data_IF_253548808108
#
_entry.id   IF_253548808108
#
_cell.length_a   1.000
_cell.length_b   1.000
_cell.length_c   1.000
_cell.angle_alpha   90.00
_cell.angle_beta   90.00
_cell.angle_gamma   90.00
#
_symmetry.space_group_name_H-M   'P 1'
#
loop_
_entity.id
_entity.type
_entity.pdbx_description
1 polymer ?
#
# COMPACT_ATOMS: atom_id res chain seq x y z
N UNK A 1 1.64 41.71 84.15
CA UNK A 1 2.20 42.29 82.63
C UNK A 1 2.78 41.03 82.24
N UNK A 2 3.44 39.97 82.51
CA UNK A 2 4.13 38.94 81.91
C UNK A 2 2.94 37.76 81.12
N UNK A 3 1.86 37.27 81.64
CA UNK A 3 1.16 36.02 80.81
C UNK A 3 0.49 37.26 79.30
N UNK A 4 0.16 38.08 79.45
CA UNK A 4 -0.34 38.91 78.74
C UNK A 4 0.62 38.58 77.32
N UNK A 5 2.00 38.94 77.56
CA UNK A 5 2.94 39.07 76.69
C UNK A 5 3.01 37.57 75.72
N UNK A 6 2.89 36.25 76.52
CA UNK A 6 3.10 35.67 76.50
C UNK A 6 1.93 34.70 75.38
N UNK A 7 0.72 35.21 76.03
CA UNK A 7 -0.49 35.14 74.78
C UNK A 7 -0.54 35.52 73.37
N UNK A 8 -0.13 37.04 73.39
CA UNK A 8 0.15 37.72 72.53
C UNK A 8 1.57 36.65 71.04
N UNK A 9 2.65 36.09 72.07
CA UNK A 9 3.43 35.69 71.74
C UNK A 9 3.27 34.44 70.60
N UNK A 10 2.77 33.37 71.59
CA UNK A 10 1.76 32.03 71.29
C UNK A 10 0.62 32.04 70.15
N UNK A 11 0.07 33.39 69.72
CA UNK A 11 -1.00 33.64 68.96
C UNK A 11 -0.07 34.29 67.71
N UNK A 12 1.03 35.10 67.77
CA UNK A 12 1.46 35.25 66.25
C UNK A 12 2.09 34.05 66.00
N UNK A 13 2.81 32.76 66.49
CA UNK A 13 3.17 31.69 66.22
C UNK A 13 2.55 30.78 65.84
N UNK A 14 1.02 30.46 66.33
CA UNK A 14 0.02 29.78 65.78
C UNK A 14 -0.43 30.83 64.45
N UNK A 15 -0.61 31.83 64.15
CA UNK A 15 -0.89 32.72 62.71
C UNK A 15 0.21 32.57 61.72
N UNK A 16 1.38 32.06 62.58
CA UNK A 16 2.82 32.14 61.17
C UNK A 16 2.55 30.80 60.78
N UNK A 17 2.47 29.74 61.47
CA UNK A 17 1.87 27.86 61.46
C UNK A 17 0.74 28.20 60.64
N UNK A 18 -0.28 28.75 60.89
CA UNK A 18 -1.32 28.42 60.19
C UNK A 18 -1.15 29.38 58.78
N UNK A 19 -0.57 30.64 58.80
CA UNK A 19 0.06 30.87 57.26
C UNK A 19 0.59 30.07 56.77
N UNK A 20 2.04 29.60 57.18
CA UNK A 20 2.98 28.69 56.63
C UNK A 20 1.69 27.18 56.36
N UNK A 21 1.32 26.92 56.57
CA UNK A 21 0.30 25.73 56.33
C UNK A 21 -0.50 26.01 54.70
N UNK A 22 -1.06 26.55 54.41
CA UNK A 22 -1.97 27.46 53.86
C UNK A 22 -0.91 27.87 52.52
N UNK A 23 -0.05 28.22 52.85
CA UNK A 23 1.22 28.34 51.68
C UNK A 23 1.57 27.18 51.07
N UNK A 24 1.69 26.38 51.95
CA UNK A 24 2.52 25.35 51.57
C UNK A 24 1.13 24.52 50.91
N UNK A 25 0.13 23.99 50.96
CA UNK A 25 -1.37 23.69 50.34
C UNK A 25 -1.13 24.08 49.05
N UNK A 26 -1.26 25.98 48.73
CA UNK A 26 -1.67 26.38 47.61
C UNK A 26 -0.41 26.16 46.60
N UNK A 27 0.64 25.95 47.37
CA UNK A 27 2.12 25.31 46.70
C UNK A 27 2.10 24.62 46.09
N UNK A 28 1.28 23.27 46.62
CA UNK A 28 1.00 21.82 46.23
C UNK A 28 0.11 21.44 45.27
N UNK A 29 -0.91 22.35 45.82
CA UNK A 29 -1.80 22.58 44.17
C UNK A 29 -1.48 22.69 42.46
N UNK A 30 -0.42 24.14 43.04
CA UNK A 30 0.05 24.51 42.04
C UNK A 30 0.98 23.43 41.12
N UNK A 31 2.23 22.56 42.25
CA UNK A 31 2.50 22.01 41.62
C UNK A 31 1.82 20.57 40.93
N UNK A 32 0.89 20.25 41.51
CA UNK A 32 -0.03 18.86 41.13
C UNK A 32 -0.94 19.42 39.57
N UNK A 33 -1.19 20.92 39.79
CA UNK A 33 -1.51 21.02 38.11
C UNK A 33 -0.04 21.32 37.47
N UNK A 34 0.73 21.56 37.50
CA UNK A 34 1.67 21.75 36.50
C UNK A 34 2.19 20.50 36.19
N UNK A 35 2.31 19.47 37.10
CA UNK A 35 2.38 18.34 36.58
C UNK A 35 1.77 17.23 35.63
N UNK A 36 0.48 17.70 35.95
CA UNK A 36 -1.02 17.21 34.89
C UNK A 36 -0.14 17.85 33.69
N UNK A 37 -0.16 19.24 33.96
CA UNK A 37 -0.45 19.81 32.49
C UNK A 37 0.51 19.47 31.84
N UNK A 38 2.09 18.88 32.41
CA UNK A 38 3.43 18.32 31.28
C UNK A 38 2.90 16.70 31.46
N UNK A 39 2.37 16.21 32.04
CA UNK A 39 1.62 15.25 31.66
C UNK A 39 0.91 14.89 30.15
N UNK A 40 -0.05 15.74 30.38
CA UNK A 40 -1.01 16.22 29.34
C UNK A 40 -0.79 16.49 28.45
N UNK A 41 0.70 17.19 28.36
CA UNK A 41 1.36 17.67 26.90
C UNK A 41 2.07 16.72 26.18
N UNK A 42 2.38 15.71 27.58
CA UNK A 42 3.36 14.70 26.85
C UNK A 42 2.94 13.46 26.08
N UNK A 43 1.00 13.55 26.60
CA UNK A 43 0.21 12.69 26.09
C UNK A 43 -0.18 12.80 24.81
N UNK A 44 -0.65 14.38 24.67
CA UNK A 44 -0.72 15.14 23.43
C UNK A 44 0.27 15.00 22.22
N UNK A 45 1.59 15.30 22.94
CA UNK A 45 2.61 14.82 21.89
C UNK A 45 3.13 13.24 21.72
N UNK A 46 3.08 12.38 22.44
CA UNK A 46 2.57 10.97 21.82
C UNK A 46 1.38 10.45 21.27
N UNK A 47 0.54 11.19 21.14
CA UNK A 47 -0.60 10.75 20.87
C UNK A 47 -0.72 11.12 19.20
N UNK A 48 -0.28 12.30 19.07
CA UNK A 48 0.11 13.58 17.56
C UNK A 48 1.13 12.72 16.82
N UNK A 49 2.38 11.93 17.38
CA UNK A 49 2.94 11.32 16.69
C UNK A 49 2.86 10.07 16.11
N UNK A 50 1.92 9.59 17.09
CA UNK A 50 1.38 7.82 16.59
C UNK A 50 -0.35 8.36 15.85
N UNK A 51 -1.22 9.09 15.72
CA UNK A 51 -1.67 9.59 14.61
C UNK A 51 -0.97 10.61 13.60
N UNK A 52 0.25 10.80 13.30
CA UNK A 52 1.15 11.23 11.77
C UNK A 52 1.62 9.43 11.51
N UNK A 53 1.54 8.71 12.29
CA UNK A 53 2.15 7.51 11.04
C UNK A 53 0.63 6.73 11.07
N UNK A 54 -0.10 6.95 11.93
CA UNK A 54 -1.25 6.05 11.23
C UNK A 54 -1.84 6.91 9.71
N UNK A 55 -1.55 8.02 9.91
CA UNK A 55 -2.25 8.91 8.72
C UNK A 55 -0.80 8.04 7.39
N UNK A 56 0.34 7.98 7.74
CA UNK A 56 1.11 7.79 6.73
C UNK A 56 0.84 6.43 6.22
N UNK A 57 0.81 5.57 7.09
CA UNK A 57 0.35 4.16 6.74
C UNK A 57 -0.82 4.35 5.42
N UNK A 58 -1.87 4.76 6.63
CA UNK A 58 -3.33 4.83 5.37
C UNK A 58 -3.18 5.77 4.01
N UNK A 59 -1.80 6.35 4.16
CA UNK A 59 -2.02 7.06 2.90
C UNK A 59 -1.02 6.11 1.85
N UNK A 60 0.01 5.53 2.09
CA UNK A 60 0.94 4.34 1.33
C UNK A 60 0.15 3.28 1.35
N UNK A 61 -0.80 2.48 1.74
CA UNK A 61 -1.80 1.57 1.70
C UNK A 61 -2.85 1.86 0.30
N UNK A 62 -3.39 3.10 0.84
CA UNK A 62 -4.02 4.02 -0.63
C UNK A 62 -3.85 4.19 -1.78
N UNK A 63 -2.58 4.83 -1.27
CA UNK A 63 -1.59 4.95 -3.15
C UNK A 63 -1.33 3.12 -3.44
N UNK A 64 -0.84 2.19 -2.65
CA UNK A 64 -0.70 0.94 -3.27
C UNK A 64 -2.20 0.41 -3.86
N UNK A 65 -3.21 0.27 -3.27
CA UNK A 65 -4.40 0.10 -3.46
C UNK A 65 -4.89 0.71 -5.14
N UNK A 66 -4.14 2.13 -5.09
CA UNK A 66 -4.88 3.04 -6.60
C UNK A 66 -3.98 2.40 -7.90
N UNK A 67 -2.88 1.81 -7.17
CA UNK A 67 -1.69 1.64 -8.40
C UNK A 67 -2.42 0.05 -8.90
N UNK A 68 -2.75 -0.95 -7.60
CA UNK A 68 -3.13 -1.85 -8.39
C UNK A 68 -4.22 -1.71 -8.72
N UNK A 69 -5.24 -1.12 -8.66
CA UNK A 69 -6.35 -0.67 -9.64
C UNK A 69 -6.09 -0.23 -10.76
N UNK A 70 -5.55 0.50 -11.40
CA UNK A 70 -4.59 1.38 -12.53
C UNK A 70 -3.97 0.19 -13.23
N UNK A 71 -3.46 -0.94 -12.42
CA UNK A 71 -2.16 -1.95 -13.69
C UNK A 71 -3.73 -3.02 -13.41
N UNK A 72 -4.60 -3.47 -12.96
CA UNK A 72 -5.56 -4.08 -13.50
C UNK A 72 -6.57 -3.38 -14.79
N UNK A 73 -7.21 -2.26 -14.60
CA UNK A 73 -7.42 -1.22 -16.17
C UNK A 73 -6.24 -1.42 -17.29
N UNK A 74 -5.11 -1.27 -16.89
CA UNK A 74 -4.33 -1.33 -18.01
C UNK A 74 -3.77 -2.65 -18.55
N UNK A 75 -4.57 -4.18 -17.44
CA UNK A 75 -4.07 -5.05 -17.91
C UNK A 75 -5.30 -5.69 -18.71
N UNK A 76 -6.68 -5.13 -18.50
CA UNK A 76 -7.96 -5.66 -19.46
C UNK A 76 -7.46 -5.08 -20.89
N UNK A 77 -7.49 -3.41 -20.44
CA UNK A 77 -6.55 -3.11 -22.05
C UNK A 77 -5.71 -3.22 -22.85
N UNK A 78 -4.66 -3.89 -22.68
CA UNK A 78 -3.46 -4.73 -22.83
C UNK A 78 -3.75 -6.31 -23.52
N UNK A 79 -4.55 -6.83 -22.74
CA UNK A 79 -5.45 -8.22 -23.04
C UNK A 79 -6.29 -7.87 -24.16
N UNK A 80 -6.92 -6.98 -24.62
CA UNK A 80 -7.71 -6.83 -25.48
C UNK A 80 -7.34 -6.17 -27.10
N UNK A 81 -6.02 -5.33 -26.78
CA UNK A 81 -5.45 -5.31 -27.76
C UNK A 81 -5.00 -6.52 -28.48
N UNK A 82 -3.81 -6.59 -26.98
CA UNK A 82 -3.33 -8.40 -27.74
C UNK A 82 -4.30 -9.52 -28.70
N UNK A 83 -5.55 -9.79 -28.14
CA UNK A 83 -6.60 -10.11 -28.88
C UNK A 83 -7.41 -9.65 -30.27
N UNK A 84 -6.89 -8.22 -30.19
CA UNK A 84 -7.24 -7.63 -31.37
C UNK A 84 -6.46 -7.43 -32.50
N UNK A 85 -5.03 -7.15 -32.28
CA UNK A 85 -3.86 -7.73 -32.67
C UNK A 85 -3.26 -9.46 -33.08
N UNK A 86 -4.06 -10.30 -32.48
CA UNK A 86 -4.26 -11.76 -32.95
C UNK A 86 -5.23 -12.23 -34.30
N UNK A 87 -5.88 -11.71 -33.89
CA UNK A 87 -7.56 -11.82 -34.76
C UNK A 87 -6.93 -10.75 -36.11
N UNK A 88 -6.09 -9.53 -35.90
CA UNK A 88 -5.54 -9.09 -36.97
C UNK A 88 -4.76 -10.20 -38.05
N UNK A 89 -3.88 -10.80 -36.90
CA UNK A 89 -2.79 -11.39 -37.37
C UNK A 89 -3.29 -13.08 -38.25
N UNK A 90 -3.92 -13.30 -37.80
CA UNK A 90 -4.90 -14.66 -38.58
C UNK A 90 -5.66 -14.38 -39.35
N UNK A 91 -6.16 -13.14 -39.71
CA UNK A 91 -6.61 -12.29 -40.85
C UNK A 91 -5.58 -12.31 -41.78
N UNK A 92 -5.00 -11.93 -41.43
CA UNK A 92 -3.83 -10.80 -42.78
C UNK A 92 -3.33 -12.66 -43.43
N UNK A 93 -2.74 -13.55 -42.33
CA UNK A 93 -2.44 -14.96 -42.88
C UNK A 93 -3.31 -15.90 -43.93
N UNK A 94 -4.69 -15.74 -43.03
CA UNK A 94 -5.88 -16.10 -44.02
C UNK A 94 -6.29 -15.24 -45.86
N UNK A 95 -5.78 -14.48 -45.78
CA UNK A 95 -5.69 -13.14 -46.85
C UNK A 95 -4.53 -13.35 -47.83
N UNK A 96 -3.75 -13.86 -47.24
CA UNK A 96 -2.41 -14.66 -47.98
C UNK A 96 -2.87 -15.12 -48.72
N UNK A 97 -2.68 -15.03 -50.47
CA UNK A 97 -3.38 -15.90 -51.46
C UNK A 97 -2.44 -17.23 -51.54
N UNK A 98 -2.82 -18.13 -51.86
CA UNK A 98 -1.48 -19.29 -52.41
C UNK A 98 -0.82 -19.03 -53.57
N UNK A 99 0.13 -17.35 -53.23
CA UNK A 99 1.31 -16.70 -53.87
C UNK A 99 2.28 -17.78 -53.71
N UNK A 100 1.98 -18.92 -54.34
CA UNK A 100 3.24 -20.04 -54.56
C UNK A 100 2.41 -21.08 -55.37
N UNK A 101 1.43 -21.15 -55.21
CA UNK A 101 1.05 -22.21 -56.92
C UNK A 101 1.55 -21.37 -58.37
N UNK A 102 2.89 -20.81 -58.08
CA UNK A 102 3.32 -20.97 -59.87
C UNK A 102 3.59 -22.10 -59.89
N UNK A 103 3.66 -22.78 -61.13
CA UNK A 103 4.08 -23.99 -60.97
C UNK A 103 5.68 -24.59 -61.10
N UNK A 104 6.35 -24.63 -60.03
CA UNK A 104 7.23 -24.48 -59.47
C UNK A 104 8.05 -26.31 -59.38
N UNK A 105 8.72 -26.54 -60.50
CA UNK A 105 8.73 -27.66 -60.72
C UNK A 105 9.28 -28.71 -59.19
N UNK A 106 8.70 -29.59 -59.01
CA UNK A 106 8.99 -30.72 -57.61
C UNK A 106 10.09 -30.20 -57.19
N UNK A 107 10.73 -29.61 -56.66
CA UNK A 107 12.40 -29.66 -55.62
C UNK A 107 11.68 -31.20 -55.03
N UNK A 108 12.71 -31.80 -55.68
CA UNK A 108 13.31 -33.34 -55.16
C UNK A 108 13.12 -33.19 -53.70
N UNK A 109 12.31 -34.24 -52.93
CA UNK A 109 12.43 -34.58 -51.56
C UNK A 109 13.58 -34.88 -51.03
N UNK A 110 14.14 -33.80 -50.42
CA UNK A 110 15.24 -34.39 -49.66
C UNK A 110 14.59 -35.05 -48.49
N UNK A 111 15.65 -35.84 -47.39
CA UNK A 111 15.91 -36.83 -46.29
C UNK A 111 15.31 -35.67 -45.04
N UNK A 112 14.11 -34.62 -45.31
CA UNK A 112 13.85 -33.86 -43.74
C UNK A 112 12.25 -33.85 -43.94
N UNK A 113 11.70 -34.85 -44.39
CA UNK A 113 9.72 -34.83 -44.25
C UNK A 113 9.72 -34.57 -42.99
N UNK A 114 8.92 -33.55 -42.80
CA UNK A 114 8.39 -33.16 -41.54
C UNK A 114 7.05 -33.54 -42.09
N UNK A 115 6.12 -34.23 -41.75
CA UNK A 115 4.86 -35.39 -42.19
C UNK A 115 4.02 -33.50 -42.76
N UNK A 116 3.83 -34.02 -43.41
CA UNK A 116 2.78 -32.99 -44.05
C UNK A 116 1.41 -32.84 -44.13
N UNK A 117 1.08 -33.49 -42.43
CA UNK A 117 -0.64 -32.87 -42.18
C UNK A 117 -0.35 -31.30 -42.09
N UNK A 118 -1.89 -31.24 -42.73
CA UNK A 118 -1.57 -29.60 -42.35
C UNK A 118 -1.45 -29.43 -41.40
N UNK A 119 -0.34 -28.13 -41.14
CA UNK A 119 0.00 -27.80 -39.25
C UNK A 119 -1.40 -27.26 -38.81
N UNK A 120 -1.82 -28.18 -37.83
CA UNK A 120 -2.98 -27.50 -37.09
C UNK A 120 -2.36 -26.29 -36.36
N UNK A 121 -3.15 -25.38 -36.99
CA UNK A 121 -2.04 -23.98 -36.50
C UNK A 121 -3.05 -23.61 -34.91
N UNK A 122 -1.41 -24.09 -34.04
CA UNK A 122 -1.89 -24.12 -32.57
C UNK A 122 -2.38 -22.92 -32.47
N UNK A 123 -1.70 -21.77 -33.17
CA UNK A 123 -2.25 -20.37 -33.21
C UNK A 123 -3.59 -20.07 -33.21
N UNK A 124 -4.32 -20.67 -34.22
CA UNK A 124 -5.36 -20.41 -34.89
C UNK A 124 -6.47 -21.29 -34.38
N UNK A 125 -5.46 -21.93 -33.34
CA UNK A 125 -6.72 -23.06 -32.76
C UNK A 125 -7.09 -22.75 -30.88
N UNK A 126 -5.52 -22.34 -30.52
CA UNK A 126 -5.39 -22.21 -29.23
C UNK A 126 -4.92 -20.97 -28.60
N UNK A 127 -4.72 -19.95 -29.50
CA UNK A 127 -4.11 -18.69 -29.45
C UNK A 127 -4.67 -17.52 -28.63
N UNK A 128 -5.86 -17.31 -28.59
CA UNK A 128 -6.53 -16.49 -27.37
C UNK A 128 -6.76 -17.33 -26.24
N UNK A 129 -6.73 -18.81 -25.92
CA UNK A 129 -6.57 -18.78 -25.01
C UNK A 129 -5.37 -19.34 -24.69
N UNK A 130 -3.94 -18.94 -24.97
CA UNK A 130 -2.69 -18.54 -24.65
C UNK A 130 -2.60 -17.53 -23.83
N UNK A 131 -3.36 -16.45 -24.86
CA UNK A 131 -3.01 -15.11 -24.39
C UNK A 131 -3.97 -14.79 -23.09
N UNK A 132 -5.37 -15.57 -23.19
CA UNK A 132 -6.03 -15.47 -21.86
C UNK A 132 -5.60 -15.44 -20.43
N UNK A 133 -4.80 -17.19 -20.50
CA UNK A 133 -3.93 -17.79 -19.54
C UNK A 133 -3.25 -16.93 -18.88
N UNK A 134 -1.99 -16.20 -20.44
CA UNK A 134 -0.97 -15.01 -20.26
C UNK A 134 -1.62 -14.17 -19.39
N UNK A 135 -2.88 -13.41 -18.99
CA UNK A 135 -3.12 -12.52 -18.70
C UNK A 135 -3.68 -12.36 -17.19
N UNK A 136 -4.18 -14.14 -17.10
CA UNK A 136 -4.47 -14.92 -15.85
C UNK A 136 -3.33 -14.82 -14.76
N UNK A 137 -2.13 -15.18 -15.43
CA UNK A 137 -0.79 -15.09 -14.83
C UNK A 137 0.23 -13.77 -14.57
N UNK A 138 -0.13 -12.86 -15.71
CA UNK A 138 0.21 -11.36 -15.05
C UNK A 138 -1.15 -10.61 -13.64
N UNK A 139 -2.22 -11.03 -13.54
CA UNK A 139 -3.32 -10.97 -12.52
C UNK A 139 -2.62 -11.73 -11.44
N UNK A 140 -2.02 -12.67 -11.14
CA UNK A 140 -1.35 -13.42 -10.08
C UNK A 140 -0.24 -12.16 -9.83
N UNK A 141 0.55 -11.79 -10.98
CA UNK A 141 2.15 -11.38 -10.58
C UNK A 141 1.76 -9.90 -10.34
N UNK A 142 0.58 -9.15 -10.27
CA UNK A 142 0.19 -8.21 -10.29
C UNK A 142 -0.26 -8.27 -8.71
N UNK A 143 -1.32 -9.10 -8.67
CA UNK A 143 -1.60 -9.62 -6.73
C UNK A 143 -0.45 -9.78 -5.95
N UNK A 144 0.37 -10.64 -6.17
CA UNK A 144 1.45 -10.82 -5.57
C UNK A 144 2.89 -9.76 -5.25
N UNK A 145 2.40 -8.43 -6.58
CA UNK A 145 3.33 -7.09 -6.41
C UNK A 145 2.59 -6.01 -4.96
N UNK A 146 1.04 -6.40 -5.38
CA UNK A 146 0.38 -4.95 -4.88
C UNK A 146 0.64 -5.71 -3.41
N UNK A 147 0.95 -7.01 -2.90
CA UNK A 147 0.73 -7.80 -1.41
C UNK A 147 2.34 -7.60 -0.76
N UNK A 148 3.45 -7.74 -1.73
CA UNK A 148 4.69 -7.25 -1.65
C UNK A 148 5.02 -6.14 -1.11
N UNK A 149 4.43 -5.32 -2.23
CA UNK A 149 4.47 -3.45 -1.95
C UNK A 149 3.88 -3.53 -0.41
N UNK A 150 2.73 -3.80 0.16
CA UNK A 150 1.90 -3.48 1.62
C UNK A 150 3.14 -4.53 2.70
N UNK A 151 3.51 -5.14 2.49
CA UNK A 151 4.56 -5.58 3.28
C UNK A 151 5.49 -4.85 3.18
N UNK A 152 5.49 -4.23 2.34
CA UNK A 152 7.31 -3.40 2.31
C UNK A 152 7.26 -2.04 2.92
N UNK A 153 5.95 -1.04 2.94
CA UNK A 153 5.65 -0.28 3.76
C UNK A 153 5.27 -0.58 5.35
N UNK A 154 4.71 -1.37 5.50
CA UNK A 154 4.64 -1.93 7.15
C UNK A 154 5.80 -2.33 7.74
N UNK A 155 7.22 -2.68 6.73
CA UNK A 155 8.18 -2.48 7.89
C UNK A 155 9.27 -1.70 7.79
N UNK A 156 8.72 -0.43 7.19
CA UNK A 156 10.10 1.03 6.80
C UNK A 156 8.98 1.77 8.84
#
# INVERSE_FOLDING_TARGET
MQLWREIVLAAAVAALAFLGWEMRAVLAQRDAAVVRASQAQQQAVATQAARMHERQVAADDAATAAAYEKDLEDGKLELQAALARHAAALRLHQQQPAAGRGDLPAAAASAGQRDGAAPADFSAAHGDDALRLAAEADDVVRQLSACQALIRSDRQ
#
